data_IF_800320881808
#
_entry.id   IF_800320881808
#
_cell.length_a   1.000
_cell.length_b   1.000
_cell.length_c   1.000
_cell.angle_alpha   90.00
_cell.angle_beta   90.00
_cell.angle_gamma   90.00
#
_symmetry.space_group_name_H-M   'P 1'
#
loop_
_entity.id
_entity.type
_entity.pdbx_description
1 polymer ?
#
# COMPACT_ATOMS: atom_id res chain seq x y z
N UNK A 1 16.80 28.59 8.51
CA UNK A 1 16.04 28.25 6.40
C UNK A 1 16.29 26.53 6.48
N UNK A 2 17.82 26.10 6.01
CA UNK A 2 18.20 25.02 5.33
C UNK A 2 17.71 23.80 6.14
N UNK A 3 17.67 23.77 7.24
CA UNK A 3 17.45 22.21 8.19
C UNK A 3 15.69 22.46 8.28
N UNK A 4 14.96 23.62 7.81
CA UNK A 4 13.01 23.26 7.79
C UNK A 4 13.48 22.50 6.58
N UNK A 5 14.20 22.56 5.20
CA UNK A 5 13.96 22.10 4.00
C UNK A 5 14.09 21.03 3.59
N UNK A 6 14.85 20.50 4.48
CA UNK A 6 15.14 18.77 4.75
C UNK A 6 14.38 18.59 5.24
N UNK A 7 13.56 18.51 6.44
CA UNK A 7 12.65 17.95 7.13
C UNK A 7 11.31 17.91 6.33
N UNK A 8 11.25 19.06 5.44
CA UNK A 8 10.04 19.01 4.51
C UNK A 8 10.42 17.83 3.51
N UNK A 9 11.11 18.16 3.06
CA UNK A 9 11.50 17.16 2.18
C UNK A 9 11.43 15.50 2.54
N UNK A 10 11.65 15.10 3.43
CA UNK A 10 11.94 14.01 4.53
C UNK A 10 10.26 13.46 4.09
N UNK A 11 9.51 14.50 4.94
CA UNK A 11 8.21 14.28 5.11
C UNK A 11 7.21 14.21 3.69
N UNK A 12 7.99 14.50 2.71
CA UNK A 12 7.23 14.84 1.45
C UNK A 12 7.31 13.05 0.80
N UNK A 13 8.82 12.66 0.69
CA UNK A 13 9.30 11.29 0.43
C UNK A 13 8.67 10.23 1.34
N UNK A 14 8.23 10.66 2.62
CA UNK A 14 7.77 9.70 3.52
C UNK A 14 6.56 9.52 2.90
N UNK A 15 5.48 10.26 2.78
CA UNK A 15 4.25 10.43 2.47
C UNK A 15 3.70 9.43 1.24
N UNK A 16 5.10 10.29 0.19
CA UNK A 16 4.91 9.07 -1.27
C UNK A 16 5.44 7.46 -1.20
N UNK A 17 6.24 7.31 -0.12
CA UNK A 17 6.50 5.77 0.18
C UNK A 17 5.09 5.05 0.48
N UNK A 18 4.41 5.57 1.27
CA UNK A 18 3.59 4.86 2.24
C UNK A 18 2.20 4.95 1.15
N UNK A 19 2.13 5.67 0.15
CA UNK A 19 0.88 6.08 -0.74
C UNK A 19 1.20 4.73 -1.35
N UNK A 20 2.07 4.79 -2.15
CA UNK A 20 3.01 4.04 -3.16
C UNK A 20 3.07 2.43 -3.27
N UNK A 21 2.90 1.71 -1.84
CA UNK A 21 3.56 0.77 -1.48
C UNK A 21 2.08 -0.03 -1.09
N UNK A 22 1.96 -0.49 -1.92
CA UNK A 22 0.79 -1.61 -1.42
C UNK A 22 0.82 -2.61 -0.35
N UNK A 23 0.42 -3.06 1.00
CA UNK A 23 0.87 -3.96 2.27
C UNK A 23 -0.14 -5.18 1.78
N UNK A 24 1.39 -6.12 1.38
CA UNK A 24 1.26 -7.35 1.69
C UNK A 24 0.66 -8.12 2.39
N UNK A 25 -0.66 -8.70 2.27
CA UNK A 25 -1.24 -9.31 3.27
C UNK A 25 -1.37 -10.93 2.97
N UNK A 26 -1.32 -12.05 4.31
CA UNK A 26 -0.61 -13.01 4.25
C UNK A 26 -2.23 -13.92 4.12
N UNK A 27 -2.62 -13.47 2.67
CA UNK A 27 -3.45 -14.24 2.05
C UNK A 27 -3.39 -14.70 0.53
N UNK A 28 -3.39 -16.08 0.37
CA UNK A 28 -2.76 -16.73 -0.74
C UNK A 28 -3.97 -16.33 -2.03
N UNK A 29 -3.82 -15.82 -2.98
CA UNK A 29 -4.31 -15.68 -4.26
C UNK A 29 -3.90 -16.53 -5.20
N UNK A 30 -4.71 -17.06 -6.33
CA UNK A 30 -4.50 -17.11 -7.97
C UNK A 30 -4.71 -16.22 -8.46
N UNK A 31 -5.73 -15.50 -8.73
CA UNK A 31 -6.07 -13.88 -9.58
C UNK A 31 -6.33 -12.74 -8.59
N UNK A 32 -6.37 -11.97 -9.01
CA UNK A 32 -6.51 -10.42 -8.32
C UNK A 32 -7.86 -10.53 -7.64
N UNK A 33 -8.93 -10.80 -8.48
CA UNK A 33 -10.70 -10.67 -7.98
C UNK A 33 -10.28 -11.61 -6.48
N UNK A 34 -9.16 -12.12 -5.81
CA UNK A 34 -9.93 -12.91 -4.82
C UNK A 34 -9.62 -11.94 -3.61
N UNK A 35 -8.51 -11.32 -3.85
CA UNK A 35 -7.60 -10.09 -3.22
C UNK A 35 -9.20 -8.95 -2.48
N UNK A 36 -10.17 -8.82 -3.28
CA UNK A 36 -11.02 -7.83 -3.40
C UNK A 36 -11.60 -8.28 -1.79
N UNK A 37 -12.13 -8.63 -1.53
CA UNK A 37 -12.54 -9.20 -0.03
C UNK A 37 -11.60 -8.54 0.94
N UNK A 38 -10.27 -9.78 1.12
CA UNK A 38 -9.28 -9.48 2.16
C UNK A 38 -8.95 -8.42 2.03
N UNK A 39 -8.81 -7.60 1.02
CA UNK A 39 -8.23 -6.01 1.03
C UNK A 39 -9.31 -5.19 1.49
N UNK A 40 -10.47 -5.57 1.40
CA UNK A 40 -11.57 -4.56 1.87
C UNK A 40 -11.89 -4.56 3.62
N UNK A 41 -11.78 -6.23 3.70
CA UNK A 41 -11.69 -6.43 5.31
C UNK A 41 -10.46 -5.87 6.07
N UNK A 42 -9.29 -6.00 5.53
CA UNK A 42 -8.34 -5.10 5.71
C UNK A 42 -8.06 -3.79 5.74
N UNK A 43 -9.70 -2.83 5.63
CA UNK A 43 -9.86 -1.62 5.78
C UNK A 43 -9.27 -1.05 4.10
N UNK A 44 -8.67 -1.77 3.75
CA UNK A 44 -7.86 -0.89 1.83
C UNK A 44 -8.78 -1.10 0.38
N UNK A 45 -8.82 -0.38 -0.13
CA UNK A 45 -9.37 -0.16 -1.12
C UNK A 45 -9.39 -1.35 -2.44
N UNK A 46 -8.00 -1.25 -2.36
CA UNK A 46 -7.77 -2.27 -3.94
C UNK A 46 -7.03 -3.45 -3.31
N UNK A 47 -7.14 -4.60 -4.36
CA UNK A 47 -6.51 -5.80 -4.20
C UNK A 47 -5.41 -6.16 -5.70
N UNK A 48 -4.37 -6.53 -5.39
CA UNK A 48 -3.93 -7.34 -6.57
C UNK A 48 -3.49 -8.91 -6.28
N UNK A 49 -3.80 -9.88 -6.94
CA UNK A 49 -2.61 -11.01 -6.67
C UNK A 49 -1.06 -10.45 -6.91
N UNK A 50 -0.10 -10.87 -6.26
CA UNK A 50 1.48 -10.80 -7.02
C UNK A 50 1.81 -11.77 -6.37
N UNK A 51 3.14 -13.04 -6.61
CA UNK A 51 3.63 -13.87 -6.17
C UNK A 51 2.93 -14.90 -5.70
N UNK A 52 1.50 -14.68 -5.74
CA UNK A 52 0.15 -16.27 -5.11
C UNK A 52 0.17 -15.46 -3.95
N UNK A 53 0.38 -14.41 -3.36
CA UNK A 53 -0.61 -13.59 -2.19
C UNK A 53 -1.05 -12.36 -2.50
N UNK A 54 -2.18 -11.59 -1.72
CA UNK A 54 -2.74 -10.29 -1.88
C UNK A 54 -2.04 -8.90 -1.55
N UNK A 55 -1.53 -8.32 -2.67
CA UNK A 55 -1.01 -7.36 -2.08
C UNK A 55 -2.25 -6.06 -2.49
N UNK A 56 -2.28 -4.98 -1.39
CA UNK A 56 -3.42 -3.89 -0.88
C UNK A 56 -3.04 -2.33 -0.89
N UNK A 57 -3.71 -1.64 -1.63
CA UNK A 57 -3.20 -0.16 -1.83
C UNK A 57 -4.11 0.47 -0.67
N UNK A 58 -3.45 1.02 0.37
CA UNK A 58 -4.52 1.38 1.46
C UNK A 58 -5.56 2.73 0.58
N UNK A 59 -6.17 3.00 1.21
CA UNK A 59 -7.04 4.54 0.71
C UNK A 59 -6.49 5.21 1.02
N UNK A 60 -6.26 5.98 -0.32
CA UNK A 60 -5.50 7.16 -0.16
C UNK A 60 -6.38 8.37 0.65
#
# INVERSE_FOLDING_TARGET
MKVFFAVLITLFICSMIIGIHGVGINVKCKHSGQCLKPCKDAGMRFGKCINGKCDCTPKG
#
